data_IF_089114979945
#
_entry.id   IF_089114979945
#
_cell.length_a   1.000
_cell.length_b   1.000
_cell.length_c   1.000
_cell.angle_alpha   90.00
_cell.angle_beta   90.00
_cell.angle_gamma   90.00
#
_symmetry.space_group_name_H-M   'P 1'
#
loop_
_entity.id
_entity.type
_entity.pdbx_description
1 polymer ?
#
# COMPACT_ATOMS: atom_id res chain seq x y z
N UNK A 1 -8.83 11.97 25.99
CA UNK A 1 -9.24 12.03 24.36
C UNK A 1 -10.26 12.91 24.58
N UNK A 2 -10.51 14.24 23.80
CA UNK A 2 -11.36 14.97 23.65
C UNK A 2 -12.50 14.12 22.86
N UNK A 3 -13.64 13.71 23.23
CA UNK A 3 -14.77 12.94 23.02
C UNK A 3 -15.10 14.13 21.24
N UNK A 4 -14.80 13.55 20.54
CA UNK A 4 -15.39 14.23 19.11
C UNK A 4 -17.31 14.20 19.11
N UNK A 5 -17.78 14.48 19.22
CA UNK A 5 -19.44 14.41 19.40
C UNK A 5 -20.21 14.06 18.34
N UNK A 6 -19.93 12.73 18.11
CA UNK A 6 -20.32 12.44 16.55
C UNK A 6 -21.20 10.88 16.78
N UNK A 7 -21.78 10.66 16.03
CA UNK A 7 -22.61 9.52 16.05
C UNK A 7 -21.69 8.21 15.88
N UNK A 8 -22.45 6.72 15.83
CA UNK A 8 -21.74 6.16 15.52
C UNK A 8 -21.24 5.80 14.11
N UNK A 9 -22.30 6.13 13.47
CA UNK A 9 -21.49 5.90 11.61
C UNK A 9 -20.69 7.17 11.08
N UNK A 10 -20.70 8.13 11.59
CA UNK A 10 -19.62 8.79 11.86
C UNK A 10 -18.32 8.68 12.17
N UNK A 11 -18.49 7.77 13.26
CA UNK A 11 -17.04 7.47 13.88
C UNK A 11 -16.61 6.08 13.14
N UNK A 12 -17.52 5.39 12.70
CA UNK A 12 -16.99 4.15 11.60
C UNK A 12 -16.09 4.96 10.13
N UNK A 13 -16.70 6.11 9.79
CA UNK A 13 -16.68 6.75 8.18
C UNK A 13 -15.46 7.17 8.85
N UNK A 14 -14.58 7.90 9.90
CA UNK A 14 -14.08 8.73 10.43
C UNK A 14 -12.72 7.62 10.45
N UNK A 15 -12.61 6.56 10.47
CA UNK A 15 -11.68 5.49 10.44
C UNK A 15 -11.44 4.94 9.00
N UNK A 16 -12.17 5.01 7.95
CA UNK A 16 -11.57 4.96 6.88
C UNK A 16 -10.84 6.15 6.27
N UNK A 17 -11.57 7.47 6.61
CA UNK A 17 -10.93 8.86 6.59
C UNK A 17 -9.55 8.90 7.20
N UNK A 18 -9.06 8.34 8.23
CA UNK A 18 -8.00 8.10 8.80
C UNK A 18 -7.22 7.41 8.19
N UNK A 19 -7.65 6.24 7.58
CA UNK A 19 -6.71 5.24 6.83
C UNK A 19 -6.62 6.02 5.63
N UNK A 20 -7.13 6.34 5.10
CA UNK A 20 -6.49 7.09 3.58
C UNK A 20 -5.39 8.27 4.06
N UNK A 21 -5.99 9.03 4.82
CA UNK A 21 -5.24 10.28 5.42
C UNK A 21 -3.79 9.60 5.57
N UNK A 22 -4.21 8.72 6.95
CA UNK A 22 -2.53 7.82 7.19
C UNK A 22 -1.70 7.99 5.87
N UNK A 23 -2.25 6.69 4.51
CA UNK A 23 -1.61 6.10 3.06
C UNK A 23 -1.11 7.83 2.77
N UNK A 24 -1.96 8.53 2.00
CA UNK A 24 -1.87 10.46 1.41
C UNK A 24 -0.63 10.57 2.25
N UNK A 25 -0.57 10.92 3.76
CA UNK A 25 1.26 11.56 4.36
C UNK A 25 1.98 10.48 4.03
N UNK A 26 1.84 9.44 4.34
CA UNK A 26 3.25 8.17 4.70
C UNK A 26 3.81 8.54 2.94
N UNK A 27 3.14 8.95 1.72
CA UNK A 27 3.50 9.11 0.46
C UNK A 27 4.08 10.30 0.28
N UNK A 28 3.40 11.11 0.61
CA UNK A 28 3.88 12.97 0.79
C UNK A 28 5.14 12.85 1.75
N UNK A 29 5.51 11.96 2.65
CA UNK A 29 6.78 12.32 3.42
C UNK A 29 7.78 11.55 2.45
N UNK A 30 7.35 10.35 1.59
CA UNK A 30 8.34 9.79 0.86
C UNK A 30 9.12 10.50 -0.40
N UNK A 31 7.51 10.92 -1.01
CA UNK A 31 8.46 12.04 -1.98
C UNK A 31 8.99 13.46 -1.48
N UNK A 32 8.67 13.84 -0.54
CA UNK A 32 9.07 15.16 -0.05
C UNK A 32 10.99 14.37 0.40
N UNK A 33 11.24 13.39 1.14
CA UNK A 33 12.74 12.72 1.53
C UNK A 33 13.18 12.25 0.23
N UNK A 34 12.50 12.08 -1.03
CA UNK A 34 12.93 11.70 -2.27
C UNK A 34 13.39 13.38 -2.96
N UNK A 35 12.80 13.90 -3.24
CA UNK A 35 13.21 14.96 -3.66
C UNK A 35 14.40 15.83 -2.86
N UNK A 36 14.18 15.98 -1.50
CA UNK A 36 14.95 16.41 -0.75
C UNK A 36 16.80 15.84 -0.91
N UNK A 37 16.58 14.53 -0.65
CA UNK A 37 18.27 13.32 -0.13
C UNK A 37 17.77 12.52 -1.48
N UNK A 38 17.24 12.54 -2.62
CA UNK A 38 17.01 11.41 -3.87
C UNK A 38 16.32 10.59 -3.44
N UNK A 39 16.28 9.84 -4.86
CA UNK A 39 15.55 8.59 -4.46
C UNK A 39 15.99 7.50 -4.16
N UNK A 40 17.55 7.52 -4.23
CA UNK A 40 18.20 6.09 -3.96
C UNK A 40 17.87 6.03 -2.40
N UNK A 41 18.16 7.35 -1.92
CA UNK A 41 18.32 7.44 0.00
C UNK A 41 17.21 7.38 0.46
N UNK A 42 15.93 7.75 -0.46
CA UNK A 42 14.53 7.43 0.31
C UNK A 42 13.91 6.04 0.16
N UNK A 43 14.90 5.26 -0.65
CA UNK A 43 14.37 3.92 -0.90
C UNK A 43 14.59 3.16 0.19
N UNK A 44 16.36 3.64 0.77
CA UNK A 44 16.97 2.86 1.71
C UNK A 44 16.25 3.44 3.03
N UNK A 45 15.80 4.95 3.06
CA UNK A 45 15.20 5.06 4.48
C UNK A 45 13.51 4.50 4.86
N UNK A 46 13.04 4.39 3.69
CA UNK A 46 11.57 3.97 3.78
C UNK A 46 11.73 2.31 3.74
N UNK A 47 12.83 1.87 3.66
CA UNK A 47 12.70 0.01 4.22
C UNK A 47 13.42 -0.18 5.30
N UNK A 48 13.32 1.09 6.48
CA UNK A 48 13.71 0.70 8.10
C UNK A 48 12.17 1.33 8.19
N UNK A 49 11.52 2.50 7.32
CA UNK A 49 10.43 3.36 7.92
C UNK A 49 9.50 2.35 7.68
N UNK A 50 9.02 1.46 6.71
CA UNK A 50 8.29 0.34 6.85
C UNK A 50 8.25 -0.43 7.86
N UNK A 51 9.70 -1.16 8.07
CA UNK A 51 9.43 -2.50 9.05
C UNK A 51 8.82 -1.89 10.61
N UNK A 52 9.18 -0.90 10.75
CA UNK A 52 8.97 0.18 11.95
C UNK A 52 7.25 0.55 11.83
N UNK A 53 7.02 1.07 11.19
CA UNK A 53 5.77 1.11 10.89
C UNK A 53 4.34 0.42 10.72
N UNK A 54 4.71 -1.11 10.04
CA UNK A 54 3.99 -2.14 9.79
C UNK A 54 4.44 -2.70 11.11
N UNK A 55 5.28 -2.73 12.13
CA UNK A 55 5.06 -3.40 13.28
C UNK A 55 4.31 -2.28 14.63
N UNK A 56 4.64 -0.92 14.30
CA UNK A 56 3.26 -0.16 15.21
C UNK A 56 2.12 -0.01 14.62
N UNK A 57 1.53 -0.51 13.49
CA UNK A 57 0.11 -0.80 13.13
C UNK A 57 -0.26 -2.05 13.20
N UNK A 58 0.16 -3.16 12.87
CA UNK A 58 0.07 -4.53 13.47
C UNK A 58 -0.54 -4.14 15.11
N UNK A 59 0.40 -3.89 15.81
CA UNK A 59 0.56 -3.95 18.10
C UNK A 59 -0.90 -3.11 18.07
N UNK A 60 -1.25 -1.79 17.02
CA UNK A 60 -2.15 -1.08 17.76
C UNK A 60 -3.64 -1.66 17.09
N UNK A 61 -3.45 -1.90 15.54
CA UNK A 61 -4.94 -2.75 15.37
C UNK A 61 -4.95 -3.53 16.06
N UNK A 62 -4.14 -4.92 16.55
CA UNK A 62 -4.10 -6.32 17.55
C UNK A 62 -4.56 -5.64 18.69
N UNK A 63 -4.26 -5.21 18.95
CA UNK A 63 -4.75 -4.23 20.77
C UNK A 63 -5.74 -3.75 20.70
N UNK A 64 -5.98 -3.05 19.68
CA UNK A 64 -8.10 -2.70 19.42
C UNK A 64 -9.42 -3.82 19.48
N UNK A 65 -8.75 -4.54 18.27
CA UNK A 65 -9.38 -5.64 18.29
C UNK A 65 -9.52 -6.81 19.28
N UNK A 66 -8.79 -6.89 20.16
CA UNK A 66 -8.55 -7.72 21.10
C UNK A 66 -8.04 -8.95 20.17
N UNK A 67 -6.98 -9.02 19.37
CA UNK A 67 -6.09 -9.95 18.61
C UNK A 67 -4.72 -10.34 19.19
N UNK A 68 -4.70 -11.56 19.42
CA UNK A 68 -3.56 -12.06 20.02
C UNK A 68 -2.32 -11.65 18.75
N UNK A 69 -1.01 -11.87 18.78
CA UNK A 69 0.22 -11.57 17.69
C UNK A 69 0.99 -13.20 18.04
N UNK A 70 0.64 -13.88 16.93
CA UNK A 70 1.62 -15.16 16.63
C UNK A 70 2.73 -14.81 15.90
N UNK A 71 4.38 -15.13 16.30
CA UNK A 71 5.17 -15.02 15.32
C UNK A 71 5.08 -13.29 14.59
N UNK A 72 4.55 -12.66 15.24
CA UNK A 72 4.15 -11.17 14.98
C UNK A 72 3.47 -10.84 14.03
N UNK A 73 2.03 -11.95 14.16
CA UNK A 73 1.06 -11.64 13.00
C UNK A 73 -0.05 -11.80 13.45
N UNK A 74 -0.95 -11.11 13.12
CA UNK A 74 -2.94 -11.02 14.02
C UNK A 74 -2.92 -12.67 13.72
N UNK A 75 -3.18 -13.49 14.87
CA UNK A 75 -3.69 -14.53 15.19
C UNK A 75 -4.94 -15.00 14.44
N UNK A 76 -6.23 -14.02 14.08
CA UNK A 76 -6.84 -14.34 13.21
C UNK A 76 -6.68 -14.57 11.84
N UNK A 77 -6.01 -13.72 11.63
CA UNK A 77 -4.92 -13.67 10.02
C UNK A 77 -4.23 -14.89 9.94
N UNK A 78 -3.79 -15.73 10.89
CA UNK A 78 -3.18 -17.17 10.76
C UNK A 78 -3.74 -18.00 10.67
N UNK A 79 -4.94 -18.15 11.39
CA UNK A 79 -6.42 -19.65 11.08
C UNK A 79 -7.27 -19.26 10.24
N UNK A 80 -6.74 -18.22 9.54
CA UNK A 80 -7.72 -18.39 7.89
C UNK A 80 -6.88 -19.29 7.38
N UNK A 81 -8.07 -20.22 5.98
CA UNK A 81 -7.67 -20.94 5.23
C UNK A 81 -6.57 -19.97 4.27
N UNK A 82 -6.03 -21.05 3.64
CA UNK A 82 -5.06 -20.38 2.58
C UNK A 82 -5.62 -19.70 1.09
N UNK A 83 -6.91 -20.29 1.29
CA UNK A 83 -8.18 -19.72 0.41
C UNK A 83 -8.84 -18.45 0.96
N UNK A 84 -8.83 -18.37 2.15
CA UNK A 84 -9.44 -17.04 2.17
C UNK A 84 -8.23 -16.18 2.56
N UNK A 85 -7.11 -16.51 2.47
CA UNK A 85 -5.80 -15.60 2.63
C UNK A 85 -5.28 -14.76 1.16
N UNK A 86 -5.60 -15.75 -0.14
CA UNK A 86 -5.71 -15.68 -1.64
C UNK A 86 -6.65 -14.20 -1.52
N UNK A 87 -8.14 -14.85 -0.99
CA UNK A 87 -9.11 -13.86 -1.19
C UNK A 87 -8.95 -12.53 -0.73
N UNK A 88 -8.49 -12.52 0.77
CA UNK A 88 -8.17 -11.34 0.95
C UNK A 88 -6.89 -10.59 0.26
N UNK A 89 -6.06 -11.25 -0.05
CA UNK A 89 -5.18 -10.55 -1.25
C UNK A 89 -5.75 -9.78 -2.59
N UNK A 90 -6.71 -10.59 -3.23
CA UNK A 90 -7.29 -10.44 -3.98
C UNK A 90 -7.77 -9.65 -4.47
N UNK A 91 -9.11 -8.98 -3.11
CA UNK A 91 -9.97 -8.08 -2.78
C UNK A 91 -8.66 -6.75 -2.68
N UNK A 92 -7.56 -6.92 -1.47
CA UNK A 92 -7.10 -5.78 -1.71
C UNK A 92 -6.18 -5.38 -3.05
N UNK A 93 -5.90 -6.11 -4.10
CA UNK A 93 -5.58 -5.54 -5.39
C UNK A 93 -7.05 -5.20 -6.33
N UNK A 94 -7.36 -5.86 -5.98
CA UNK A 94 -9.23 -5.64 -6.60
C UNK A 94 -9.39 -4.15 -6.23
N UNK A 95 -9.41 -3.62 -4.96
CA UNK A 95 -9.68 -2.21 -4.79
C UNK A 95 -8.86 -1.15 -5.36
N UNK A 96 -7.75 -1.57 -5.10
CA UNK A 96 -6.20 -0.89 -5.82
C UNK A 96 -6.66 -0.91 -7.39
N UNK A 97 -7.12 -1.50 -8.08
CA UNK A 97 -7.28 -1.33 -9.60
C UNK A 97 -8.59 -0.62 -9.47
N UNK A 98 -9.57 -0.70 -9.12
CA UNK A 98 -10.88 -0.27 -8.92
C UNK A 98 -10.44 1.57 -8.42
N UNK A 99 -9.76 1.81 -7.27
CA UNK A 99 -8.95 3.13 -7.13
C UNK A 99 -8.21 4.33 -8.32
N UNK A 100 -7.66 3.25 -9.53
CA UNK A 100 -6.79 3.65 -10.48
C UNK A 100 -7.93 4.12 -11.49
N UNK A 101 -9.07 3.28 -11.38
CA UNK A 101 -9.91 3.74 -12.67
C UNK A 101 -10.48 4.52 -12.40
N UNK A 102 -10.77 5.00 -11.10
CA UNK A 102 -11.68 6.18 -10.18
C UNK A 102 -10.92 7.22 -10.19
N UNK A 103 -9.46 7.33 -10.44
CA UNK A 103 -8.77 8.58 -10.29
C UNK A 103 -8.79 8.81 -11.99
N UNK A 104 -8.81 7.50 -13.08
CA UNK A 104 -8.55 8.12 -13.62
C UNK A 104 -10.21 8.90 -14.75
N UNK A 105 -11.08 7.92 -14.10
CA UNK A 105 -12.41 9.11 -14.38
C UNK A 105 -13.02 10.25 -14.09
N UNK A 106 -12.40 10.58 -12.55
CA UNK A 106 -12.69 11.68 -12.41
C UNK A 106 -11.70 13.31 -13.04
N UNK A 107 -10.82 12.33 -13.47
CA UNK A 107 -9.54 13.34 -14.27
C UNK A 107 -10.62 13.78 -15.48
N UNK A 108 -10.90 12.68 -16.26
CA UNK A 108 -11.19 12.43 -17.59
C UNK A 108 -12.43 13.85 -17.24
N UNK A 109 -13.41 13.24 -16.30
CA UNK A 109 -14.79 13.70 -16.53
C UNK A 109 -14.10 15.32 -16.00
N UNK A 110 -13.74 15.67 -15.04
CA UNK A 110 -13.48 16.92 -14.58
C UNK A 110 -12.41 18.13 -15.68
N UNK A 111 -11.93 17.26 -16.89
CA UNK A 111 -10.81 18.01 -17.30
C UNK A 111 -10.62 17.26 -18.56
N UNK A 112 -10.32 16.45 -19.06
CA UNK A 112 -9.96 16.09 -20.38
C UNK A 112 -9.55 14.97 -20.00
N UNK A 113 -10.05 13.55 -21.49
CA UNK A 113 -9.17 12.78 -21.35
C UNK A 113 -7.50 12.52 -21.62
N UNK A 114 -7.29 13.99 -22.29
CA UNK A 114 -5.67 13.53 -22.72
C UNK A 114 -4.96 14.10 -21.26
N UNK A 115 -5.46 14.62 -20.42
CA UNK A 115 -4.95 15.05 -19.08
C UNK A 115 -5.09 13.49 -18.15
N UNK A 116 -5.93 13.01 -18.12
CA UNK A 116 -6.25 11.94 -17.69
C UNK A 116 -5.45 10.81 -17.90
N UNK A 117 -5.05 10.69 -19.06
CA UNK A 117 -3.99 9.35 -19.78
C UNK A 117 -2.77 9.91 -19.21
N UNK A 118 -2.18 11.50 -19.00
CA UNK A 118 -0.88 12.31 -19.41
C UNK A 118 -1.12 12.00 -16.76
N UNK A 119 -1.74 11.93 -16.36
CA UNK A 119 -2.16 11.97 -15.25
C UNK A 119 -1.73 10.09 -14.47
N UNK A 120 -2.15 9.39 -15.24
CA UNK A 120 -1.89 8.01 -15.34
C UNK A 120 -0.29 7.67 -15.33
N UNK A 121 0.30 7.89 -16.51
CA UNK A 121 1.38 7.63 -17.15
C UNK A 121 2.16 8.51 -16.10
N UNK A 122 2.53 9.57 -14.91
CA UNK A 122 2.92 10.39 -14.73
C UNK A 122 2.65 9.35 -13.11
N UNK A 123 1.56 8.65 -12.16
CA UNK A 123 1.38 7.63 -11.44
C UNK A 123 2.24 6.55 -11.85
N UNK A 124 2.21 5.87 -13.07
CA UNK A 124 2.82 4.47 -12.88
C UNK A 124 4.19 4.72 -13.08
N UNK A 125 4.99 5.86 -13.79
CA UNK A 125 6.52 5.69 -14.13
C UNK A 125 6.38 6.19 -12.40
N UNK A 126 6.22 6.82 -11.26
CA UNK A 126 6.63 6.79 -10.04
C UNK A 126 5.95 5.52 -9.28
N UNK A 127 5.23 5.10 -9.73
CA UNK A 127 4.12 3.74 -8.71
C UNK A 127 5.22 2.14 -9.16
N UNK A 128 5.92 2.06 -10.24
CA UNK A 128 5.82 0.94 -11.36
C UNK A 128 7.37 0.62 -10.35
N UNK A 129 8.55 1.72 -10.27
CA UNK A 129 9.68 1.25 -9.56
C UNK A 129 9.71 1.05 -8.41
N UNK A 130 8.54 1.54 -7.06
CA UNK A 130 8.24 1.22 -5.98
C UNK A 130 7.84 -0.03 -5.92
N UNK A 131 6.92 -0.19 -6.53
CA UNK A 131 6.62 -1.88 -7.02
C UNK A 131 7.55 -3.14 -6.87
N UNK A 132 8.59 -2.62 -7.72
CA UNK A 132 9.31 -3.71 -8.11
C UNK A 132 10.54 -3.29 -7.05
N UNK A 133 10.34 -2.36 -6.23
CA UNK A 133 11.78 -2.28 -5.02
C UNK A 133 10.77 -3.19 -3.73
N UNK A 134 9.99 -2.82 -3.91
CA UNK A 134 8.93 -3.37 -2.68
C UNK A 134 8.88 -5.07 -2.73
N UNK A 135 8.87 -5.45 -4.08
CA UNK A 135 8.71 -6.99 -4.73
C UNK A 135 10.02 -7.81 -4.38
N UNK A 136 11.33 -6.77 -4.82
CA UNK A 136 12.67 -7.37 -4.58
C UNK A 136 12.63 -7.31 -3.37
N UNK A 137 12.46 -6.24 -2.18
CA UNK A 137 12.59 -6.46 -0.79
C UNK A 137 11.61 -7.75 -0.36
N UNK A 138 10.77 -8.00 -0.56
CA UNK A 138 10.07 -8.84 -0.29
C UNK A 138 10.56 -10.56 -0.31
N UNK A 139 10.98 -10.59 -1.77
CA UNK A 139 11.43 -11.84 -2.38
C UNK A 139 12.71 -12.20 -2.00
N UNK A 140 13.49 -10.82 -1.22
CA UNK A 140 15.31 -10.74 -0.60
C UNK A 140 16.13 -10.96 -1.99
N UNK A 141 15.52 -10.37 -3.02
CA UNK A 141 16.71 -10.74 -4.44
C UNK A 141 17.87 -9.86 -4.25
N UNK A 142 18.87 -10.14 -4.95
CA UNK A 142 20.19 -9.47 -4.71
C UNK A 142 20.06 -8.56 -5.71
N UNK A 143 21.21 -7.54 -5.91
CA UNK A 143 20.62 -6.29 -7.26
C UNK A 143 20.50 -6.60 -8.02
N UNK A 144 21.00 -7.58 -9.14
CA UNK A 144 20.98 -7.92 -10.74
C UNK A 144 20.18 -9.59 -10.86
N UNK A 145 18.89 -10.12 -10.81
CA UNK A 145 18.63 -11.02 -10.54
C UNK A 145 18.25 -11.36 -11.94
N UNK A 146 18.50 -11.28 -12.49
CA UNK A 146 18.65 -11.46 -14.30
C UNK A 146 17.13 -11.62 -14.59
N UNK A 147 17.25 -12.66 -15.73
CA UNK A 147 15.76 -12.92 -16.25
C UNK A 147 14.70 -13.83 -15.31
N UNK A 148 15.60 -14.90 -14.71
CA UNK A 148 15.09 -15.81 -13.88
C UNK A 148 14.38 -14.78 -12.67
N UNK A 149 15.40 -13.62 -11.89
CA UNK A 149 14.73 -12.88 -10.89
C UNK A 149 13.35 -12.38 -11.42
N UNK A 150 13.80 -11.48 -12.43
CA UNK A 150 12.63 -10.69 -13.28
C UNK A 150 11.20 -11.31 -13.44
N UNK A 151 11.36 -12.84 -13.98
CA UNK A 151 10.08 -14.23 -14.39
C UNK A 151 9.56 -14.16 -12.84
N UNK A 152 9.99 -14.94 -11.37
CA UNK A 152 9.79 -14.71 -10.29
C UNK A 152 8.69 -13.65 -9.93
N UNK A 153 9.78 -12.47 -10.40
CA UNK A 153 9.46 -11.13 -9.39
C UNK A 153 7.68 -10.52 -10.34
N UNK A 154 7.93 -10.81 -11.61
CA UNK A 154 6.11 -10.64 -12.18
C UNK A 154 5.33 -11.01 -11.70
N UNK A 155 5.11 -12.39 -10.88
CA UNK A 155 3.80 -13.12 -10.16
C UNK A 155 3.35 -12.25 -8.99
N UNK A 156 4.12 -11.35 -8.55
CA UNK A 156 3.85 -10.51 -7.40
C UNK A 156 3.89 -9.17 -7.36
N UNK A 157 3.06 -8.93 -8.95
CA UNK A 157 2.89 -7.27 -8.84
C UNK A 157 0.90 -7.35 -8.58
N UNK A 158 0.67 -6.78 -8.74
CA UNK A 158 -0.45 -6.65 -7.88
C UNK A 158 -1.88 -7.19 -8.53
N UNK A 159 -1.90 -6.09 -10.06
CA UNK A 159 -2.77 -6.85 -10.91
C UNK A 159 -2.11 -8.31 -11.08
N UNK A 160 -1.38 -8.92 -10.35
CA UNK A 160 -1.23 -10.59 -11.22
C UNK A 160 -1.46 -11.29 -9.92
N UNK A 161 -2.38 -10.80 -8.93
CA UNK A 161 -3.25 -11.20 -7.85
C UNK A 161 -4.77 -11.20 -8.70
N UNK A 162 -5.09 -10.59 -9.31
CA UNK A 162 -6.48 -10.18 -9.97
C UNK A 162 -7.04 -11.38 -10.81
#
# INVERSE_FOLDING_TARGET
MQNINISREENIQLIFDFIHRAEFHHVMWFQEVSKHLGTAKAYEILSDVYEKSFDNQKKRLSKTFNVDLNNNLPSNLIYLSDEKLIELLENIAINWLANDGIWFQEVEFTTSMNDAKHCNDECWAQFSPFEAWSIKKFLKMHEFPGLDGLKKALNYRLYCII
#
